data_IF_439969553171
#
_entry.id   IF_439969553171
#
_cell.length_a   1.000
_cell.length_b   1.000
_cell.length_c   1.000
_cell.angle_alpha   90.00
_cell.angle_beta   90.00
_cell.angle_gamma   90.00
#
_symmetry.space_group_name_H-M   'P 1'
#
loop_
_entity.id
_entity.type
_entity.pdbx_description
1 polymer ?
#
# COMPACT_ATOMS: atom_id res chain seq x y z
N UNK A 1 -10.10 -39.10 4.57
CA UNK A 1 -9.86 -36.97 4.85
C UNK A 1 -9.31 -36.31 4.46
N UNK A 2 -10.01 -35.80 3.45
CA UNK A 2 -10.00 -34.75 2.62
C UNK A 2 -10.17 -33.34 3.24
N UNK A 3 -9.31 -32.80 3.75
CA UNK A 3 -9.80 -31.25 4.71
C UNK A 3 -9.88 -30.43 3.05
N UNK A 4 -11.62 -29.97 2.51
CA UNK A 4 -12.04 -29.20 1.91
C UNK A 4 -11.42 -27.77 2.42
N UNK A 5 -10.63 -27.16 1.49
CA UNK A 5 -10.18 -25.83 1.32
C UNK A 5 -10.96 -25.34 1.38
N UNK A 6 -12.21 -24.65 1.87
CA UNK A 6 -13.00 -23.63 1.52
C UNK A 6 -12.32 -22.69 0.82
N UNK A 7 -13.15 -22.01 -0.17
CA UNK A 7 -12.27 -21.30 -1.16
C UNK A 7 -12.80 -19.93 -0.15
N UNK A 8 -11.49 -18.59 -0.13
CA UNK A 8 -11.70 -17.98 0.84
C UNK A 8 -12.70 -16.88 0.19
N UNK A 9 -14.18 -17.28 1.17
CA UNK A 9 -15.00 -16.12 0.48
C UNK A 9 -14.42 -14.27 0.36
N UNK A 10 -14.88 -13.95 -0.53
CA UNK A 10 -14.57 -12.49 -0.79
C UNK A 10 -14.46 -11.49 0.42
N UNK A 11 -13.16 -10.67 0.56
CA UNK A 11 -12.98 -9.85 1.64
C UNK A 11 -14.52 -8.55 1.57
N UNK A 12 -15.20 -7.97 2.21
CA UNK A 12 -16.45 -7.30 2.32
C UNK A 12 -15.36 -5.97 1.89
N UNK A 13 -15.33 -5.04 0.85
CA UNK A 13 -15.18 -3.79 0.32
C UNK A 13 -15.53 -3.17 1.54
N UNK A 14 -15.19 -3.02 2.57
CA UNK A 14 -15.09 -1.90 3.39
C UNK A 14 -14.57 -0.59 2.65
N UNK A 15 -15.88 0.55 2.43
CA UNK A 15 -15.22 1.36 1.54
C UNK A 15 -14.21 2.07 1.22
N UNK A 16 -13.09 2.28 0.98
CA UNK A 16 -11.71 3.20 1.12
C UNK A 16 -11.93 4.59 1.75
N UNK A 17 -10.78 4.41 2.55
CA UNK A 17 -11.11 5.20 3.88
C UNK A 17 -9.54 5.60 3.67
N UNK A 18 -8.94 6.69 2.74
CA UNK A 18 -7.80 7.57 2.56
C UNK A 18 -8.34 8.76 1.73
N UNK A 19 -7.07 9.36 1.29
CA UNK A 19 -6.91 10.70 0.32
C UNK A 19 -8.16 9.74 -0.52
N UNK A 20 -8.81 10.79 -1.33
CA UNK A 20 -10.09 10.82 -2.31
C UNK A 20 -9.46 10.94 -3.70
N UNK A 21 -7.75 10.89 -3.58
CA UNK A 21 -6.84 11.24 -5.28
C UNK A 21 -5.78 9.88 -5.78
N UNK A 22 -5.61 10.13 -6.80
CA UNK A 22 -6.21 10.99 -7.81
C UNK A 22 -7.57 10.93 -7.99
N UNK A 23 -8.52 11.30 -8.65
CA UNK A 23 -10.13 11.18 -9.44
C UNK A 23 -9.94 9.71 -10.07
N UNK A 24 -10.90 8.82 -9.69
CA UNK A 24 -10.56 7.27 -10.87
C UNK A 24 -9.55 6.75 -10.42
N UNK A 25 -8.88 6.98 -9.79
CA UNK A 25 -7.81 5.92 -8.95
C UNK A 25 -8.45 4.84 -8.12
N UNK A 26 -7.50 3.72 -8.41
CA UNK A 26 -7.76 2.73 -7.31
C UNK A 26 -7.98 2.33 -6.05
N UNK A 27 -8.83 1.51 -5.13
CA UNK A 27 -8.19 1.42 -3.72
C UNK A 27 -6.90 0.20 -3.65
N UNK A 28 -6.03 0.90 -3.01
CA UNK A 28 -4.78 0.43 -2.75
C UNK A 28 -4.87 -1.37 -2.19
N UNK A 29 -6.08 -1.32 -1.85
CA UNK A 29 -6.40 -3.15 -1.24
C UNK A 29 -6.97 -3.83 -2.33
N UNK A 30 -7.25 -3.35 -3.33
CA UNK A 30 -8.17 -3.70 -4.26
C UNK A 30 -7.21 -4.96 -5.17
N UNK A 31 -7.19 -6.50 -4.72
CA UNK A 31 -6.57 -7.27 -5.94
C UNK A 31 -7.05 -6.96 -6.99
N UNK A 32 -8.28 -6.80 -7.86
CA UNK A 32 -8.20 -6.95 -9.41
C UNK A 32 -7.69 -5.39 -9.88
N UNK A 33 -7.37 -4.92 -9.45
CA UNK A 33 -6.03 -3.99 -10.22
C UNK A 33 -4.85 -4.49 -11.12
N UNK A 34 -5.26 -4.49 -12.39
CA UNK A 34 -4.09 -5.52 -13.18
C UNK A 34 -2.73 -5.15 -12.66
N UNK A 35 -2.53 -3.38 -12.59
CA UNK A 35 -1.10 -3.02 -12.41
C UNK A 35 -1.05 -2.29 -10.85
N UNK A 36 0.65 -2.70 -10.41
CA UNK A 36 1.72 -2.72 -9.40
C UNK A 36 0.97 -1.15 -8.62
N UNK A 37 0.86 -0.45 -9.46
CA UNK A 37 0.36 1.31 -9.49
C UNK A 37 1.29 2.15 -8.19
N UNK A 38 1.07 3.04 -8.25
CA UNK A 38 2.10 4.08 -7.17
C UNK A 38 0.63 5.01 -6.11
N UNK A 39 1.20 4.93 -5.24
CA UNK A 39 0.09 5.70 -4.50
C UNK A 39 1.05 6.76 -3.56
N UNK A 40 0.34 7.93 -2.92
CA UNK A 40 1.03 8.95 -1.92
C UNK A 40 0.73 7.85 -0.56
N UNK A 41 1.32 8.75 0.50
CA UNK A 41 1.31 8.45 2.28
C UNK A 41 1.94 9.59 2.52
N UNK A 42 0.77 10.35 3.01
CA UNK A 42 0.95 11.91 3.87
C UNK A 42 -0.18 11.73 4.69
N UNK A 43 0.19 12.44 6.18
CA UNK A 43 -0.91 12.70 7.29
C UNK A 43 -1.29 11.47 7.23
N UNK A 44 -0.76 10.43 7.63
CA UNK A 44 -1.42 9.24 8.07
C UNK A 44 -2.57 8.52 7.24
N UNK A 45 -2.62 8.64 6.05
CA UNK A 45 -3.55 7.99 4.79
C UNK A 45 -3.00 8.13 3.60
N UNK A 46 -3.09 6.53 2.77
CA UNK A 46 -2.79 6.40 1.47
C UNK A 46 -3.79 7.19 0.82
N UNK A 47 -3.27 7.55 -0.30
CA UNK A 47 -4.07 8.05 -1.55
C UNK A 47 -4.35 6.61 -2.32
N UNK A 48 -5.40 7.08 -3.27
CA UNK A 48 -5.65 6.17 -4.16
C UNK A 48 -4.33 5.67 -5.12
N UNK A 49 -4.16 4.50 -5.64
CA UNK A 49 -3.50 4.28 -6.32
C UNK A 49 -3.62 4.78 -7.45
N UNK A 50 -2.56 5.15 -8.95
CA UNK A 50 -2.83 5.78 -9.97
C UNK A 50 -1.58 4.32 -10.85
N UNK A 51 -1.44 4.97 -12.18
CA UNK A 51 -0.72 3.79 -12.66
C UNK A 51 0.82 4.30 -12.68
N UNK A 52 1.32 3.54 -12.36
CA UNK A 52 3.03 3.13 -12.47
C UNK A 52 3.59 3.95 -13.60
N UNK A 53 5.09 4.77 -13.73
CA UNK A 53 5.25 5.73 -14.44
C UNK A 53 4.51 7.23 -14.75
N UNK A 54 3.25 7.30 -14.20
CA UNK A 54 2.54 8.29 -14.73
C UNK A 54 2.37 9.19 -13.02
N UNK A 55 3.64 9.90 -12.77
CA UNK A 55 3.09 11.06 -11.84
C UNK A 55 2.23 11.64 -11.89
N UNK A 56 0.81 12.24 -11.16
CA UNK A 56 -0.32 13.25 -11.06
C UNK A 56 0.48 14.28 -11.35
N UNK A 57 0.00 15.29 -12.13
CA UNK A 57 0.08 16.71 -12.03
C UNK A 57 0.28 17.33 -10.72
N UNK A 58 1.55 18.15 -10.35
CA UNK A 58 2.10 18.69 -9.32
C UNK A 58 0.81 19.66 -8.50
N UNK A 59 0.38 20.63 -9.41
CA UNK A 59 -1.05 21.10 -9.03
C UNK A 59 -2.35 20.55 -8.73
N UNK A 60 -2.27 19.12 -9.19
CA UNK A 60 -3.79 18.34 -8.69
C UNK A 60 -3.44 17.77 -7.11
N UNK A 61 -1.76 17.46 -6.96
CA UNK A 61 -1.26 16.83 -6.09
C UNK A 61 -1.04 17.64 -4.84
N UNK A 62 -1.17 19.31 -4.93
CA UNK A 62 -0.77 20.57 -4.00
C UNK A 62 -2.37 20.78 -3.44
N UNK A 63 -3.15 20.20 -4.42
CA UNK A 63 -4.92 20.96 -4.05
C UNK A 63 -4.87 19.66 -3.21
N UNK A 64 -4.91 18.67 -3.26
CA UNK A 64 -5.10 16.97 -2.53
C UNK A 64 -4.51 16.94 -1.59
N UNK A 65 -3.20 17.06 -1.50
CA UNK A 65 -1.80 16.69 -0.27
C UNK A 65 -1.58 18.49 0.40
N UNK A 66 -2.20 19.21 0.85
CA UNK A 66 -1.63 20.53 0.94
C UNK A 66 -0.53 19.95 1.98
N UNK A 67 0.96 20.94 1.23
CA UNK A 67 2.00 21.46 2.12
C UNK A 67 1.98 21.79 3.78
N UNK A 68 2.73 21.24 3.94
CA UNK A 68 3.05 21.20 5.86
C UNK A 68 4.23 20.93 6.69
N UNK A 69 4.56 21.06 7.60
CA UNK A 69 5.65 20.22 8.61
C UNK A 69 5.26 18.82 8.70
N UNK A 70 4.98 18.14 7.06
CA UNK A 70 4.48 16.56 6.97
C UNK A 70 5.36 15.47 5.61
N UNK A 71 5.77 14.56 5.63
CA UNK A 71 6.48 13.79 4.56
C UNK A 71 5.65 13.13 3.73
N UNK A 72 6.01 13.39 2.65
CA UNK A 72 5.16 12.62 1.16
C UNK A 72 6.24 11.45 0.97
N UNK A 73 5.69 10.10 1.17
CA UNK A 73 5.77 9.51 0.36
C UNK A 73 5.11 8.50 -0.40
N UNK A 74 6.35 8.56 -1.95
CA UNK A 74 5.56 7.39 -2.64
C UNK A 74 6.03 6.39 -2.67
N UNK A 75 5.03 5.38 -3.01
CA UNK A 75 4.86 4.04 -2.56
C UNK A 75 4.22 3.21 -4.19
N UNK A 76 5.24 2.34 -4.25
CA UNK A 76 4.84 1.16 -5.04
C UNK A 76 4.39 -0.05 -4.58
N UNK A 77 3.25 -0.60 -5.13
CA UNK A 77 2.42 -1.74 -4.25
C UNK A 77 2.98 -3.08 -4.50
N UNK A 78 3.49 -3.94 -3.85
CA UNK A 78 4.69 -5.11 -4.38
C UNK A 78 3.20 -6.40 -4.11
N UNK A 79 2.55 -6.26 -3.13
CA UNK A 79 2.03 -7.71 -2.55
C UNK A 79 0.94 -7.24 -1.55
N UNK A 80 -0.40 -8.24 -1.60
CA UNK A 80 -1.20 -7.86 -1.45
C UNK A 80 -2.01 -8.77 -0.12
N UNK A 81 -1.59 -9.42 1.11
CA UNK A 81 -1.63 -10.24 1.62
C UNK A 81 -2.96 -10.18 2.66
N UNK A 82 -3.93 -11.14 2.50
CA UNK A 82 -4.73 -11.19 3.89
C UNK A 82 -5.35 -12.99 4.25
N UNK A 83 -5.46 -13.19 5.51
CA UNK A 83 -5.27 -14.32 6.69
C UNK A 83 -4.54 -14.56 6.42
N UNK A 84 -3.33 -14.38 6.04
CA UNK A 84 -1.75 -14.80 6.34
C UNK A 84 -1.57 -15.62 4.73
N UNK A 85 -1.94 -15.29 3.88
CA UNK A 85 -2.31 -15.71 2.13
C UNK A 85 -2.48 -14.49 1.32
N UNK A 86 -1.06 -14.73 0.32
CA UNK A 86 -0.63 -13.56 -0.57
C UNK A 86 -2.02 -13.95 -1.71
N UNK A 87 -2.80 -12.76 -1.81
CA UNK A 87 -4.01 -12.57 -2.76
C UNK A 87 -3.24 -12.38 -3.75
N UNK A 88 -2.57 -10.70 -3.91
CA UNK A 88 -1.90 -10.45 -5.14
C UNK A 88 -0.20 -10.50 -4.72
N UNK A 89 0.65 -10.83 -6.19
CA UNK A 89 1.54 -10.18 -5.89
C UNK A 89 1.70 -9.40 -7.45
N UNK A 90 2.80 -8.15 -7.44
CA UNK A 90 2.57 -7.50 -8.58
C UNK A 90 4.41 -7.53 -9.03
N UNK A 91 4.63 -7.85 -10.26
CA UNK A 91 5.90 -7.46 -10.35
C UNK A 91 6.47 -5.92 -10.23
N UNK A 92 7.94 -6.51 -9.94
CA UNK A 92 8.33 -4.85 -9.85
C UNK A 92 8.21 -4.02 -11.19
N UNK A 93 8.15 -2.45 -10.80
CA UNK A 93 7.80 -1.46 -12.01
C UNK A 93 9.30 -1.15 -12.25
N UNK A 94 9.78 -0.07 -12.73
CA UNK A 94 11.32 0.53 -13.61
C UNK A 94 11.43 0.60 -11.81
N UNK A 95 12.95 0.28 -11.40
CA UNK A 95 13.63 0.65 -10.41
C UNK A 95 14.37 2.54 -10.49
N UNK A 96 13.54 2.93 -9.48
CA UNK A 96 13.91 4.43 -8.74
C UNK A 96 14.87 3.92 -7.70
N UNK A 97 16.18 4.11 -7.88
CA UNK A 97 16.79 4.10 -6.87
C UNK A 97 16.52 4.97 -5.82
N UNK A 98 16.74 4.63 -4.95
CA UNK A 98 16.52 5.55 -3.42
C UNK A 98 17.42 6.00 -2.81
N UNK A 99 18.07 6.95 -2.48
CA UNK A 99 19.21 7.42 -2.35
C UNK A 99 19.48 7.32 -0.51
N UNK A 100 19.13 6.85 -0.23
CA UNK A 100 18.87 7.24 1.40
C UNK A 100 18.67 5.78 2.11
N UNK A 101 18.61 5.74 3.64
CA UNK A 101 18.64 5.00 4.47
C UNK A 101 17.57 4.44 5.04
N UNK A 102 16.55 4.64 4.12
CA UNK A 102 15.02 4.20 4.19
C UNK A 102 15.07 2.67 4.48
N UNK A 103 13.72 2.39 5.48
CA UNK A 103 13.53 0.68 5.18
C UNK A 103 12.81 0.68 3.99
N UNK A 104 12.80 -0.12 2.71
CA UNK A 104 12.85 -0.10 1.56
C UNK A 104 11.32 -0.51 0.94
N UNK A 105 10.90 -1.49 2.47
CA UNK A 105 9.12 -1.69 2.46
C UNK A 105 9.04 -1.51 3.72
N UNK A 106 7.79 -0.89 2.92
CA UNK A 106 6.43 -0.78 4.27
C UNK A 106 5.38 -1.41 4.08
N UNK A 107 4.70 -2.04 5.30
CA UNK A 107 3.28 -2.34 5.29
C UNK A 107 2.66 -1.79 5.71
N UNK A 108 1.31 -1.38 5.08
CA UNK A 108 0.12 -0.87 5.17
C UNK A 108 -1.67 -1.59 5.81
N UNK A 109 -1.55 -1.03 6.41
CA UNK A 109 -2.82 -2.01 6.65
C UNK A 109 -4.18 -0.95 7.32
N UNK A 110 -5.51 -1.52 6.80
CA UNK A 110 -6.77 -0.14 6.45
C UNK A 110 -6.91 -0.26 8.15
N UNK A 111 -7.70 0.79 8.22
CA UNK A 111 -8.18 1.27 9.43
C UNK A 111 -9.12 0.29 10.34
N UNK A 112 -9.04 -0.35 11.70
CA UNK A 112 -9.64 -0.86 12.53
C UNK A 112 -10.48 -0.34 13.49
N UNK A 113 -11.69 -0.21 13.52
CA UNK A 113 -12.66 0.42 13.96
C UNK A 113 -12.37 1.91 14.01
N UNK A 114 -11.91 2.96 14.98
CA UNK A 114 -11.67 4.30 14.78
C UNK A 114 -10.27 4.78 14.54
N UNK A 115 -9.03 3.66 14.31
CA UNK A 115 -7.57 3.73 14.37
C UNK A 115 -8.19 4.35 12.45
N UNK A 116 -6.77 5.23 12.27
CA UNK A 116 -6.75 5.40 10.95
C UNK A 116 -5.71 4.11 9.93
N UNK A 117 -5.14 4.91 9.42
CA UNK A 117 -4.57 3.64 8.37
C UNK A 117 -2.90 3.29 9.50
N UNK A 118 -2.24 2.60 9.36
CA UNK A 118 -0.98 2.19 9.89
C UNK A 118 -0.22 1.77 8.56
N UNK A 119 1.26 2.48 8.64
CA UNK A 119 2.36 2.06 7.97
C UNK A 119 3.42 1.69 9.05
N UNK A 120 3.95 0.62 8.97
CA UNK A 120 5.25 -0.01 9.94
C UNK A 120 6.12 -0.18 8.69
N UNK A 121 7.10 -0.41 8.96
CA UNK A 121 8.61 -0.62 8.13
C UNK A 121 8.39 -1.80 8.10
N UNK A 122 9.18 -2.43 7.09
CA UNK A 122 9.30 -4.36 6.81
C UNK A 122 10.73 -4.30 6.26
N UNK A 123 11.32 -5.55 6.97
CA UNK A 123 12.23 -6.16 6.46
C UNK A 123 12.96 -6.07 5.37
N UNK A 124 13.67 -6.24 4.71
CA UNK A 124 14.69 -6.19 3.52
C UNK A 124 15.33 -7.41 3.44
N UNK A 125 15.34 -8.62 1.94
CA UNK A 125 14.45 -8.38 1.19
C UNK A 125 13.06 -8.56 0.92
N UNK A 126 12.90 -7.88 -0.22
CA UNK A 126 11.14 -7.72 -0.69
C UNK A 126 10.43 -9.10 0.27
N UNK A 127 10.99 -10.43 -0.08
CA UNK A 127 10.53 -12.09 0.36
C UNK A 127 10.40 -12.05 1.65
N UNK A 128 11.20 -11.24 2.73
CA UNK A 128 11.20 -10.74 4.31
C UNK A 128 9.61 -9.95 4.31
N UNK A 129 9.62 -8.86 4.08
CA UNK A 129 8.79 -7.71 3.46
C UNK A 129 7.04 -8.63 3.45
N UNK A 130 7.55 -9.70 2.75
CA UNK A 130 5.87 -10.23 2.65
C UNK A 130 5.41 -11.41 3.57
N UNK A 131 6.42 -12.09 4.03
CA UNK A 131 6.42 -13.18 5.05
C UNK A 131 6.23 -12.15 6.11
N UNK A 132 6.33 -10.92 6.75
CA UNK A 132 5.86 -9.90 8.14
C UNK A 132 4.61 -9.79 7.65
N UNK A 133 4.06 -9.32 6.50
CA UNK A 133 2.74 -9.28 6.35
C UNK A 133 1.81 -10.64 6.13
N UNK A 134 2.56 -11.55 6.04
CA UNK A 134 1.90 -13.02 6.05
C UNK A 134 1.45 -13.41 6.97
N UNK A 135 2.33 -13.14 8.10
CA UNK A 135 2.40 -13.61 9.59
C UNK A 135 1.50 -12.21 10.26
N UNK A 136 1.75 -11.32 9.94
CA UNK A 136 0.81 -9.94 10.58
C UNK A 136 -0.78 -10.30 10.57
N UNK A 137 -0.79 -10.51 8.98
CA UNK A 137 -2.10 -10.39 8.24
C UNK A 137 -3.15 -12.20 9.03
N UNK A 138 -2.19 -13.24 9.12
CA UNK A 138 -2.82 -14.45 10.10
C UNK A 138 -3.24 -13.69 11.32
N UNK A 139 -2.31 -12.95 12.32
CA UNK A 139 -2.71 -12.76 13.58
C UNK A 139 -3.82 -11.47 13.34
N UNK A 140 -4.04 -10.40 12.15
CA UNK A 140 -5.46 -9.61 12.85
C UNK A 140 -6.31 -10.29 12.21
N UNK A 141 -6.27 -10.82 11.22
CA UNK A 141 -7.55 -11.76 9.80
C UNK A 141 -7.62 -10.51 8.79
N UNK A 142 -7.22 -9.03 9.55
CA UNK A 142 -6.79 -7.95 8.35
C UNK A 142 -6.39 -7.82 6.98
N UNK A 143 -6.52 -7.30 6.10
CA UNK A 143 -5.64 -7.39 4.69
C UNK A 143 -4.31 -6.34 4.82
N UNK A 144 -3.04 -7.25 4.61
CA UNK A 144 -1.75 -6.17 4.71
C UNK A 144 -1.29 -5.75 3.40
N UNK A 145 -1.29 -4.49 2.51
CA UNK A 145 -0.54 -4.20 1.70
C UNK A 145 0.88 -4.10 2.50
N UNK A 146 1.67 -5.04 1.18
CA UNK A 146 3.47 -4.29 0.93
C UNK A 146 3.50 -3.45 -0.24
N UNK A 147 4.32 -2.06 0.56
CA UNK A 147 5.00 -1.52 -0.28
C UNK A 147 6.24 -1.41 -0.58
N UNK A 148 6.46 -1.25 -1.62
CA UNK A 148 7.93 -0.72 -2.15
C UNK A 148 8.24 1.06 -1.95
N UNK A 149 9.23 1.42 -1.58
CA UNK A 149 9.13 2.63 -0.96
C UNK A 149 9.67 3.57 -2.27
N UNK A 150 9.43 4.44 -3.36
CA UNK A 150 10.23 4.93 -4.39
C UNK A 150 10.44 6.25 -4.14
N UNK A 151 10.20 6.91 -3.23
CA UNK A 151 10.81 8.24 -2.85
C UNK A 151 10.15 8.73 -1.55
N UNK A 152 11.20 9.62 -0.92
CA UNK A 152 10.56 10.51 0.18
C UNK A 152 10.68 11.91 0.24
N UNK A 153 9.77 12.64 0.80
CA UNK A 153 10.71 14.01 0.16
C UNK A 153 9.41 14.99 1.27
N UNK A 154 10.35 15.86 1.90
CA UNK A 154 9.66 16.97 3.10
C UNK A 154 9.05 17.45 1.93
N UNK A 155 7.45 18.27 2.51
CA UNK A 155 6.41 18.67 1.93
C UNK A 155 6.65 19.74 2.43
N UNK A 156 6.60 20.61 2.33
CA UNK A 156 6.58 22.41 2.64
C UNK A 156 6.25 23.29 1.55
#
# INVERSE_FOLDING_TARGET
>A
MHDDIGAAGPVPAAGYRGVDWPKGGGDPFDPGLPWAGWLYWAHGQPSRVFPAGHLPDGSELLRAIPMGYTTLTLLERAALVSRGRRLKEWPPGERRTISRPFQPYQLILPPAGSAGHLMLGASWPERFAVRDAEQLSARTGGPVLVCRVLDHQNWH
#
